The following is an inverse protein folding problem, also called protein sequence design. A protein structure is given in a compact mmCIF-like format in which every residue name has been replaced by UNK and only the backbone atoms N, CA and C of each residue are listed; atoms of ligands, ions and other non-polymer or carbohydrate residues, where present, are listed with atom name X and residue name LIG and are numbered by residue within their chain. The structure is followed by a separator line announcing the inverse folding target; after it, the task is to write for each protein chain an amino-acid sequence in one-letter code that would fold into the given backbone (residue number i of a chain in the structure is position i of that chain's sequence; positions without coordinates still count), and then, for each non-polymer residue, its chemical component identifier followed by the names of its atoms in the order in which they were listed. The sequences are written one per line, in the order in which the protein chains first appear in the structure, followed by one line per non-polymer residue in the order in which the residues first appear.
data_IF_803260214315
#
_entry.id   IF_803260214315
#
_cell.length_a   1.000
_cell.length_b   1.000
_cell.length_c   1.000
_cell.angle_alpha   90.00
_cell.angle_beta   90.00
_cell.angle_gamma   90.00
#
_symmetry.space_group_name_H-M   'P 1'
#
loop_
_entity.id
_entity.type
_entity.pdbx_description
1 polymer ?
#
# COMPACT_ATOMS: atom_id res chain seq x y z
N UNK A 1 -12.65 -6.25 9.90
CA UNK A 1 -12.24 -7.23 10.64
C UNK A 1 -13.10 -8.42 10.19
N UNK A 2 -14.55 -8.64 10.46
CA UNK A 2 -15.01 -9.54 10.02
C UNK A 2 -14.81 -10.16 8.65
N UNK A 3 -14.55 -9.35 8.04
CA UNK A 3 -14.16 -10.04 6.69
C UNK A 3 -13.03 -11.18 6.02
N UNK A 4 -11.95 -10.85 7.26
CA UNK A 4 -10.46 -11.56 7.36
C UNK A 4 -11.31 -12.93 7.60
N UNK A 5 -10.35 -14.16 7.55
CA UNK A 5 -10.45 -15.30 7.21
C UNK A 5 -10.27 -15.57 8.25
N UNK A 6 -10.36 -15.02 9.45
CA UNK A 6 -9.67 -15.45 11.10
C UNK A 6 -9.51 -16.94 11.68
N UNK A 7 -10.70 -17.79 11.43
CA UNK A 7 -10.93 -19.11 11.37
C UNK A 7 -10.45 -19.92 11.31
N UNK A 8 -10.41 -19.75 9.58
CA UNK A 8 -8.93 -20.65 8.40
C UNK A 8 -7.84 -20.04 9.22
N UNK A 9 -7.25 -19.41 9.44
CA UNK A 9 -5.81 -19.16 9.88
C UNK A 9 -5.33 -19.83 10.65
N UNK A 10 -6.86 -19.67 11.96
CA UNK A 10 -6.13 -20.07 13.58
C UNK A 10 -5.91 -21.71 13.36
N UNK A 11 -7.24 -22.21 12.46
CA UNK A 11 -6.30 -24.23 12.15
C UNK A 11 -5.61 -24.00 11.39
N UNK A 12 -4.80 -23.48 10.34
CA UNK A 12 -3.49 -23.65 9.98
C UNK A 12 -2.49 -23.83 11.09
N UNK A 13 -2.80 -22.35 11.71
CA UNK A 13 -1.42 -22.26 12.80
C UNK A 13 -1.20 -23.43 13.97
N UNK A 14 -2.59 -23.99 14.31
CA UNK A 14 -2.44 -25.07 15.26
C UNK A 14 -1.95 -26.41 14.30
N UNK A 15 -2.34 -26.34 13.07
CA UNK A 15 -1.77 -27.54 12.12
C UNK A 15 -0.21 -27.36 11.98
N UNK A 16 0.20 -26.14 11.77
CA UNK A 16 1.41 -26.18 11.48
C UNK A 16 2.21 -26.37 12.57
N UNK A 17 1.61 -25.88 13.72
CA UNK A 17 2.84 -26.00 15.30
C UNK A 17 3.16 -27.06 15.06
N UNK A 18 1.85 -28.23 15.47
CA UNK A 18 2.02 -29.76 15.60
C UNK A 18 2.66 -30.71 14.44
N UNK A 19 2.81 -30.18 13.06
CA UNK A 19 3.48 -30.87 12.26
C UNK A 19 5.24 -30.60 12.00
N UNK A 20 5.12 -29.30 12.00
CA UNK A 20 6.70 -28.90 12.60
C UNK A 20 6.87 -27.73 13.80
N UNK A 21 7.17 -29.05 14.54
CA UNK A 21 7.89 -28.44 15.75
C UNK A 21 9.13 -27.64 16.05
N UNK A 22 10.14 -28.38 15.09
CA UNK A 22 11.24 -27.56 15.15
C UNK A 22 11.60 -26.26 14.40
N UNK A 23 10.35 -25.38 13.74
CA UNK A 23 10.19 -24.04 13.50
C UNK A 23 10.34 -23.70 14.79
N UNK A 24 9.79 -23.70 16.13
CA UNK A 24 9.88 -23.24 17.13
C UNK A 24 11.34 -23.41 17.78
N UNK A 25 12.19 -24.09 17.75
CA UNK A 25 13.25 -24.52 18.10
C UNK A 25 14.75 -23.49 17.84
N UNK A 26 14.42 -22.81 17.49
CA UNK A 26 15.23 -21.35 16.72
C UNK A 26 16.69 -22.32 15.76
N UNK A 27 17.22 -21.77 15.22
CA UNK A 27 18.73 -22.07 15.20
C UNK A 27 18.85 -21.09 13.41
N UNK A 28 20.06 -21.70 12.93
CA UNK A 28 20.60 -20.61 11.80
C UNK A 28 19.75 -20.21 11.14
N UNK A 29 18.46 -20.62 11.55
CA UNK A 29 17.51 -19.79 9.82
C UNK A 29 17.52 -18.52 10.33
N UNK A 30 18.23 -17.23 10.91
CA UNK A 30 18.29 -16.19 11.06
C UNK A 30 18.32 -15.62 9.45
N UNK A 31 17.56 -14.84 8.82
CA UNK A 31 17.50 -14.27 7.61
C UNK A 31 16.82 -15.60 6.27
N UNK A 32 16.59 -16.71 6.67
CA UNK A 32 16.03 -17.91 5.48
C UNK A 32 14.79 -17.26 5.43
N UNK A 33 14.53 -17.28 3.97
CA UNK A 33 12.86 -17.00 3.78
C UNK A 33 12.33 -18.71 3.39
N UNK A 34 11.54 -18.38 4.02
CA UNK A 34 10.34 -20.17 3.29
C UNK A 34 10.40 -20.41 2.18
N UNK A 35 10.96 -21.50 1.15
CA UNK A 35 11.21 -21.95 -0.15
C UNK A 35 9.62 -21.76 -0.27
N UNK A 36 8.68 -22.63 0.41
CA UNK A 36 7.77 -22.97 0.00
C UNK A 36 6.75 -21.63 -0.42
N UNK A 37 6.67 -20.73 0.82
CA UNK A 37 6.01 -19.44 0.55
C UNK A 37 6.47 -18.60 -0.89
N UNK A 38 8.07 -18.58 -1.12
CA UNK A 38 8.76 -17.58 -1.96
C UNK A 38 8.02 -18.79 -3.83
N UNK A 39 7.94 -19.90 -3.47
CA UNK A 39 7.65 -20.26 -4.82
C UNK A 39 6.19 -19.71 -5.06
N UNK A 40 5.06 -19.72 -3.46
CA UNK A 40 3.89 -19.56 -3.82
C UNK A 40 4.09 -17.59 -4.36
N UNK A 41 4.69 -16.96 -4.01
CA UNK A 41 4.90 -15.71 -4.63
C UNK A 41 4.98 -15.76 -6.14
N UNK A 42 6.08 -16.22 -6.64
CA UNK A 42 6.30 -16.57 -7.41
C UNK A 42 5.41 -17.14 -8.76
N UNK A 43 4.41 -17.92 -8.23
CA UNK A 43 3.49 -18.61 -9.04
C UNK A 43 2.50 -17.22 -9.08
N UNK A 44 1.77 -16.82 -7.53
CA UNK A 44 0.91 -15.48 -7.92
C UNK A 44 1.95 -14.38 -8.97
N UNK A 45 2.86 -14.39 -8.64
CA UNK A 45 2.77 -12.85 -10.08
C UNK A 45 3.25 -13.50 -11.64
N UNK A 46 2.86 -14.46 -11.70
CA UNK A 46 2.63 -15.17 -13.18
C UNK A 46 1.21 -14.10 -13.72
N UNK A 47 0.03 -13.94 -12.26
CA UNK A 47 -0.89 -12.81 -12.71
C UNK A 47 -0.74 -11.35 -12.75
N UNK A 48 0.40 -11.36 -13.10
CA UNK A 48 0.94 -10.01 -12.57
C UNK A 48 1.78 -9.41 -14.00
N UNK A 49 1.71 -9.98 -14.92
CA UNK A 49 2.40 -9.45 -16.06
C UNK A 49 3.78 -10.05 -16.18
N UNK A 50 4.11 -10.63 -15.49
CA UNK A 50 5.39 -11.41 -15.40
C UNK A 50 6.14 -12.61 -14.36
N UNK A 51 6.30 -14.10 -14.34
CA UNK A 51 7.16 -14.32 -12.70
C UNK A 51 8.27 -13.26 -12.35
N UNK A 52 8.06 -13.31 -11.65
CA UNK A 52 8.98 -12.83 -10.27
C UNK A 52 10.32 -13.82 -10.45
N UNK A 53 11.58 -13.45 -10.62
CA UNK A 53 12.54 -14.42 -10.14
C UNK A 53 12.47 -14.74 -8.87
N UNK A 54 12.61 -16.44 -7.85
CA UNK A 54 12.39 -16.44 -6.56
C UNK A 54 13.64 -16.08 -5.63
N UNK A 55 14.95 -15.97 -6.44
CA UNK A 55 16.05 -15.26 -6.18
C UNK A 55 16.26 -13.76 -5.43
N UNK A 56 15.02 -13.14 -6.06
CA UNK A 56 14.86 -11.49 -6.04
C UNK A 56 14.33 -11.35 -5.02
N UNK A 57 13.77 -12.10 -4.02
CA UNK A 57 12.37 -11.94 -2.95
C UNK A 57 13.37 -12.16 -2.18
N UNK A 58 12.62 -11.13 -1.01
CA UNK A 58 13.21 -11.18 0.45
C UNK A 58 11.99 -10.89 1.22
N UNK A 59 11.52 -11.88 2.32
CA UNK A 59 10.19 -11.65 2.98
C UNK A 59 10.49 -11.02 3.86
N UNK A 60 9.26 -10.35 4.49
CA UNK A 60 9.74 -8.95 5.69
C UNK A 60 8.28 -9.45 6.81
N UNK A 61 8.35 -8.54 7.70
CA UNK A 61 8.08 -8.41 9.02
C UNK A 61 6.24 -7.73 8.62
N UNK A 62 6.45 -6.59 7.29
CA UNK A 62 5.42 -5.97 6.73
C UNK A 62 5.63 -5.35 5.65
N UNK A 63 4.55 -4.48 4.81
CA UNK A 63 5.30 -3.66 3.73
C UNK A 63 5.85 -2.63 4.59
N UNK A 64 5.91 -1.77 5.39
CA UNK A 64 6.40 -0.85 5.87
C UNK A 64 7.64 -1.20 6.19
N UNK A 65 7.50 -2.28 7.02
CA UNK A 65 9.48 -2.77 6.93
C UNK A 65 9.97 -2.58 5.39
N UNK A 66 9.24 -3.51 4.42
CA UNK A 66 9.58 -3.76 3.08
C UNK A 66 9.98 -2.33 2.50
N UNK A 67 9.27 -0.90 2.71
CA UNK A 67 9.13 0.07 2.47
C UNK A 67 10.84 0.69 3.19
N UNK A 68 10.85 0.81 4.50
CA UNK A 68 12.13 1.30 5.08
C UNK A 68 13.30 0.49 5.05
N UNK A 69 13.23 -0.68 4.40
CA UNK A 69 14.50 -1.63 3.91
C UNK A 69 15.10 -1.10 2.51
N UNK A 70 13.86 -0.81 1.85
CA UNK A 70 14.18 -0.52 0.29
C UNK A 70 15.18 0.90 0.27
N UNK A 71 14.53 1.97 1.12
CA UNK A 71 14.61 2.99 1.00
C UNK A 71 16.57 3.21 1.96
N UNK A 72 16.36 2.62 2.90
CA UNK A 72 17.65 2.51 3.64
C UNK A 72 18.81 1.85 2.32
N UNK A 73 18.36 0.71 1.37
CA UNK A 73 18.86 0.02 0.33
C UNK A 73 19.42 1.10 -0.52
N UNK A 74 19.09 2.01 -1.17
CA UNK A 74 18.70 2.76 -1.98
C UNK A 74 19.71 4.10 -2.09
N UNK A 75 19.17 4.45 -0.76
CA UNK A 75 19.56 6.03 -0.05
C UNK A 75 20.37 6.43 0.89
N UNK A 76 20.56 7.45 0.80
CA UNK A 76 21.48 8.14 2.27
C UNK A 76 20.61 9.14 2.83
N UNK A 77 20.74 9.43 4.43
CA UNK A 77 19.70 10.62 5.11
C UNK A 77 20.73 12.02 4.60
N UNK A 78 19.79 12.69 3.87
CA UNK A 78 19.81 13.90 2.88
C UNK A 78 19.17 14.36 1.48
N UNK A 79 19.21 12.55 1.19
CA UNK A 79 18.88 12.62 -0.21
C UNK A 79 16.90 12.74 -0.31
N UNK A 80 17.02 13.38 -1.94
CA UNK A 80 15.50 13.10 -2.05
C UNK A 80 14.74 12.20 -2.26
N UNK A 81 13.99 12.31 -2.46
CA UNK A 81 13.06 10.70 -3.21
C UNK A 81 11.74 11.44 -3.62
N UNK A 82 11.56 11.43 -4.63
CA UNK A 82 10.03 11.65 -5.53
C UNK A 82 8.56 11.14 -4.86
N UNK A 83 7.62 11.50 -4.63
CA UNK A 83 6.82 11.10 -3.80
C UNK A 83 5.52 11.40 -4.28
N UNK A 84 4.47 10.61 -4.46
CA UNK A 84 3.16 11.44 -5.06
C UNK A 84 2.25 12.11 -4.21
N UNK A 85 1.98 13.19 -4.94
CA UNK A 85 0.95 14.45 -4.09
C UNK A 85 -0.51 14.30 -4.63
N UNK A 86 -1.11 14.10 -3.17
CA UNK A 86 -1.31 13.28 -1.97
C UNK A 86 -0.63 12.04 -1.72
N UNK A 87 0.30 11.75 -0.54
CA UNK A 87 0.90 10.54 -0.29
C UNK A 87 0.72 10.20 0.94
N UNK A 88 0.84 8.63 0.84
CA UNK A 88 0.33 8.18 2.34
C UNK A 88 1.30 8.88 3.28
N UNK A 89 0.63 9.22 4.69
CA UNK A 89 0.84 9.77 5.51
C UNK A 89 2.61 9.32 6.50
N UNK A 90 1.83 7.91 6.50
CA UNK A 90 3.10 6.74 7.28
C UNK A 90 4.29 6.98 6.16
N UNK A 91 4.63 7.03 5.00
CA UNK A 91 5.54 7.00 4.30
C UNK A 91 6.49 8.63 3.94
N UNK A 92 5.64 9.52 4.11
CA UNK A 92 6.14 11.00 4.41
C UNK A 92 6.61 10.93 6.50
N UNK A 93 6.27 10.47 7.01
CA UNK A 93 7.45 10.24 8.01
C UNK A 93 7.75 9.24 8.22
N UNK A 94 8.01 7.85 7.23
CA UNK A 94 8.88 7.24 7.12
C UNK A 94 10.59 7.79 6.76
N UNK A 95 9.93 9.06 5.56
CA UNK A 95 11.31 9.52 5.04
C UNK A 95 11.80 10.49 5.96
N UNK A 96 10.95 11.24 6.37
CA UNK A 96 11.13 12.18 7.82
C UNK A 96 12.39 11.36 8.74
N UNK A 97 11.69 9.90 9.10
CA UNK A 97 12.57 8.71 10.34
C UNK A 97 13.98 8.81 9.59
N UNK A 98 13.93 8.70 8.32
CA UNK A 98 15.65 8.14 7.78
C UNK A 98 16.35 9.38 7.24
N UNK A 99 15.55 10.91 7.40
CA UNK A 99 16.37 11.95 7.15
C UNK A 99 16.49 12.39 6.34
N UNK A 100 15.63 11.86 4.99
CA UNK A 100 15.28 12.07 3.37
C UNK A 100 14.25 12.96 3.41
N UNK A 101 14.11 13.28 2.21
CA UNK A 101 13.33 14.91 2.06
C UNK A 101 12.54 14.27 0.47
N UNK A 102 11.02 14.64 0.99
CA UNK A 102 9.93 14.64 0.37
C UNK A 102 9.82 15.33 -1.39
N UNK A 103 10.14 15.01 -2.31
CA UNK A 103 9.73 15.93 -3.47
C UNK A 103 8.50 15.06 -3.84
N UNK A 104 7.49 16.06 -3.87
CA UNK A 104 5.80 16.01 -4.10
C UNK A 104 5.82 16.33 -5.92
N UNK A 105 5.48 15.08 -6.13
CA UNK A 105 4.96 14.53 -7.60
C UNK A 105 3.52 15.01 -8.27
N UNK A 106 2.86 16.20 -8.71
CA UNK A 106 1.88 16.24 -9.19
C UNK A 106 1.02 14.49 -9.77
N UNK A 107 0.06 14.29 -9.32
CA UNK A 107 -0.63 13.17 -9.08
C UNK A 107 -2.28 13.22 -9.37
N UNK A 108 -2.98 12.53 -10.56
CA UNK A 108 -4.14 12.74 -11.05
C UNK A 108 -4.71 11.48 -10.02
N UNK A 109 -6.01 11.80 -10.35
CA UNK A 109 -6.81 11.02 -9.11
C UNK A 109 -7.25 9.57 -9.94
N UNK A 110 -6.93 9.96 -11.12
CA UNK A 110 -7.52 8.48 -12.15
C UNK A 110 -6.61 7.60 -12.57
N UNK A 111 -4.91 8.63 -12.70
CA UNK A 111 -4.48 7.96 -13.91
C UNK A 111 -3.13 7.92 -12.60
N UNK A 112 -3.07 8.05 -11.74
CA UNK A 112 -1.69 8.30 -10.65
C UNK A 112 -0.34 9.44 -11.32
N UNK A 113 0.45 9.71 -10.97
CA UNK A 113 1.24 9.75 -10.97
C UNK A 113 2.05 11.27 -11.71
N UNK A 114 1.73 12.05 -12.50
CA UNK A 114 2.69 12.41 -13.41
C UNK A 114 3.82 12.42 -14.06
N UNK A 115 4.09 11.59 -15.19
CA UNK A 115 5.37 10.98 -15.55
C UNK A 115 6.40 12.13 -16.40
N UNK A 116 5.39 13.29 -16.72
CA UNK A 116 6.20 14.09 -17.58
C UNK A 116 6.85 14.92 -16.12
N UNK A 117 5.93 15.36 -15.10
CA UNK A 117 6.90 16.15 -13.86
C UNK A 117 8.20 15.04 -13.17
N UNK A 118 7.23 13.66 -13.34
CA UNK A 118 8.87 13.31 -13.03
C UNK A 118 10.13 12.98 -13.76
N UNK A 119 9.33 12.85 -14.83
CA UNK A 119 10.98 13.23 -15.88
C UNK A 119 11.99 14.70 -15.92
N UNK A 120 10.96 15.93 -15.64
CA UNK A 120 11.88 17.54 -14.95
C UNK A 120 12.35 17.15 -13.74
N UNK A 121 11.63 16.27 -12.77
CA UNK A 121 12.28 16.32 -11.54
C UNK A 121 13.71 15.33 -11.57
N UNK A 122 14.00 14.87 -12.08
CA UNK A 122 14.74 13.61 -12.40
C UNK A 122 15.67 13.77 -12.92
N UNK A 123 15.60 15.15 -14.04
CA UNK A 123 16.95 15.11 -15.06
C UNK A 123 18.23 16.23 -14.20
N UNK A 124 17.96 16.49 -13.31
CA UNK A 124 19.40 17.08 -12.38
C UNK A 124 20.41 16.25 -11.70
N UNK A 125 19.62 14.88 -11.44
CA UNK A 125 20.30 14.39 -10.51
C UNK A 125 20.03 14.07 -9.48
N UNK A 126 19.40 15.34 -8.60
CA UNK A 126 19.27 15.48 -6.98
C UNK A 126 18.18 14.35 -6.66
N UNK A 127 17.25 13.86 -7.24
CA UNK A 127 16.46 12.36 -7.17
C UNK A 127 17.53 11.02 -6.53
N UNK A 128 17.24 10.88 -5.71
CA UNK A 128 17.74 9.58 -5.40
C UNK A 128 16.80 8.06 -5.84
N UNK A 129 15.62 8.50 -5.05
CA UNK A 129 14.55 6.99 -5.38
C UNK A 129 13.38 7.88 -5.83
N UNK A 130 12.26 7.04 -6.43
CA UNK A 130 11.07 7.10 -6.44
C UNK A 130 10.12 6.19 -5.83
N UNK A 131 8.87 6.66 -4.49
CA UNK A 131 7.93 6.19 -3.98
C UNK A 131 6.84 6.14 -4.22
N UNK A 132 6.55 5.11 -4.96
CA UNK A 132 5.21 5.27 -5.60
C UNK A 132 4.23 3.94 -4.79
N UNK A 133 2.83 4.63 -5.62
CA UNK A 133 1.93 3.24 -5.13
C UNK A 133 0.94 3.28 -6.11
N UNK A 134 1.48 2.65 -7.46
CA UNK A 134 0.70 2.87 -8.52
C UNK A 134 -0.72 2.25 -8.92
N UNK A 135 -1.10 1.18 -8.07
CA UNK A 135 -2.19 0.35 -8.13
C UNK A 135 -3.33 0.91 -6.41
N UNK A 136 -3.95 1.53 -7.04
CA UNK A 136 -4.96 1.58 -5.65
C UNK A 136 -4.68 2.33 -5.09
N UNK A 137 -4.14 3.47 -5.19
CA UNK A 137 -3.15 4.32 -4.68
C UNK A 137 -3.81 5.28 -3.07
N UNK A 138 -3.49 5.48 -2.23
CA UNK A 138 -3.62 5.83 -1.10
C UNK A 138 -2.93 7.27 -0.78
N UNK A 139 -4.11 8.12 -0.49
CA UNK A 139 -5.66 8.34 -0.56
C UNK A 139 -5.96 8.05 -1.47
N UNK A 140 -5.87 8.78 -3.04
CA UNK A 140 -7.01 8.88 -4.26
C UNK A 140 -7.67 7.73 -4.93
N UNK A 141 -7.19 6.36 -4.82
CA UNK A 141 -7.41 5.00 -4.98
C UNK A 141 -7.46 5.02 -6.54
N UNK A 142 -6.44 5.55 -7.01
CA UNK A 142 -6.30 5.61 -8.70
C UNK A 142 -5.50 4.45 -9.18
N UNK A 143 -6.05 3.81 -10.26
CA UNK A 143 -4.59 2.56 -10.59
C UNK A 143 -4.06 3.79 -12.25
N UNK A 144 -2.84 3.76 -12.04
CA UNK A 144 -1.96 3.89 -13.05
C UNK A 144 -1.97 3.17 -14.18
N UNK A 145 -2.29 3.50 -15.76
CA UNK A 145 -2.74 3.01 -16.87
C UNK A 145 -1.25 2.07 -16.91
N UNK A 146 -0.99 0.88 -17.62
CA UNK A 146 0.39 0.06 -17.86
C UNK A 146 1.13 0.78 -18.86
N UNK A 147 0.36 1.52 -19.85
CA UNK A 147 1.20 2.12 -20.94
C UNK A 147 1.86 3.81 -20.46
N UNK A 148 1.38 4.25 -19.12
CA UNK A 148 1.83 4.61 -18.62
C UNK A 148 3.25 4.54 -17.10
N UNK A 149 2.77 3.04 -16.84
CA UNK A 149 3.65 2.26 -15.47
C UNK A 149 5.13 2.09 -16.93
N UNK A 150 5.09 2.04 -17.99
CA UNK A 150 6.02 1.42 -18.41
C UNK A 150 7.07 2.34 -19.25
N UNK A 151 6.04 3.83 -19.13
CA UNK A 151 6.93 4.58 -19.69
C UNK A 151 7.93 5.41 -18.05
N UNK A 152 6.89 5.34 -17.38
CA UNK A 152 8.18 5.27 -16.36
C UNK A 152 9.17 4.54 -15.64
N UNK A 153 8.77 2.92 -16.01
CA UNK A 153 9.94 2.24 -15.77
C UNK A 153 11.11 2.45 -16.75
N UNK A 154 10.92 2.46 -17.80
CA UNK A 154 11.77 2.74 -19.53
C UNK A 154 12.71 4.43 -18.28
N UNK A 155 11.66 5.20 -18.30
CA UNK A 155 12.30 6.96 -17.74
C UNK A 155 13.31 6.60 -16.45
N UNK A 156 12.66 6.10 -15.40
CA UNK A 156 13.66 5.59 -14.06
C UNK A 156 15.10 4.67 -14.34
N UNK A 157 14.72 3.86 -15.01
CA UNK A 157 15.92 3.01 -15.49
C UNK A 157 17.05 3.56 -16.34
N UNK A 158 16.64 4.58 -17.21
CA UNK A 158 17.74 5.70 -18.38
C UNK A 158 18.09 6.59 -17.33
N UNK A 159 17.65 6.92 -16.08
CA UNK A 159 18.01 8.05 -15.34
C UNK A 159 19.03 7.15 -14.03
N UNK A 160 18.65 5.78 -14.14
CA UNK A 160 19.57 5.21 -12.82
C UNK A 160 18.68 5.45 -11.62
N UNK A 161 17.75 5.87 -11.59
CA UNK A 161 16.60 6.09 -10.40
C UNK A 161 16.07 5.37 -9.86
N UNK A 162 16.36 4.06 -8.73
CA UNK A 162 15.69 3.22 -8.26
C UNK A 162 14.10 3.59 -7.90
N UNK A 163 12.82 2.40 -8.50
CA UNK A 163 11.22 2.59 -8.30
C UNK A 163 11.54 1.95 -6.94
N UNK A 164 10.73 2.49 -6.05
CA UNK A 164 10.01 1.52 -4.82
C UNK A 164 8.64 1.23 -5.06
N UNK A 165 8.06 0.93 -5.29
CA UNK A 165 6.75 0.56 -6.03
C UNK A 165 5.88 0.18 -4.54
N UNK A 166 5.12 0.54 -3.95
CA UNK A 166 4.04 0.04 -2.88
C UNK A 166 2.89 -0.79 -4.01
N UNK A 167 2.67 -1.98 -3.55
CA UNK A 167 1.58 -2.66 -4.59
C UNK A 167 0.63 -3.45 -3.31
N UNK A 168 0.28 -3.02 -2.13
CA UNK A 168 -0.04 -3.60 -1.16
C UNK A 168 -1.57 -3.92 -1.83
N UNK A 169 -1.96 -2.59 -2.25
CA UNK A 169 -3.52 -2.88 -2.37
C UNK A 169 -4.15 -3.66 -3.93
N UNK A 170 -3.00 -3.86 -4.64
CA UNK A 170 -2.83 -4.48 -6.15
C UNK A 170 -4.07 -5.66 -6.25
N UNK A 171 -4.21 -6.40 -4.89
CA UNK A 171 -5.02 -7.66 -5.36
C UNK A 171 -6.38 -6.79 -4.68
N UNK A 172 -6.51 -5.85 -3.93
CA UNK A 172 -7.65 -5.23 -3.81
C UNK A 172 -8.58 -4.55 -5.04
N UNK A 173 -8.08 -5.33 -6.26
CA UNK A 173 -8.62 -4.35 -7.43
C UNK A 173 -10.12 -4.05 -7.55
N UNK A 174 -11.00 -3.29 -8.20
CA UNK A 174 -12.59 -3.89 -8.29
C UNK A 174 -12.37 -4.21 -9.87
N UNK A 175 -11.61 -4.11 -10.79
CA UNK A 175 -12.00 -4.62 -12.13
C UNK A 175 -11.60 -6.22 -12.53
N UNK A 176 -11.99 -6.55 -13.45
CA UNK A 176 -11.70 -7.99 -13.92
C UNK A 176 -10.53 -8.69 -13.78
N UNK A 177 -9.49 -7.63 -13.80
CA UNK A 177 -8.18 -8.31 -14.01
C UNK A 177 -7.33 -7.41 -13.39
N UNK A 178 -6.35 -7.88 -12.05
CA UNK A 178 -5.39 -7.32 -11.19
C UNK A 178 -4.56 -6.47 -12.23
N UNK A 179 -4.51 -5.42 -11.76
CA UNK A 179 -3.57 -4.32 -12.49
C UNK A 179 -2.22 -4.59 -12.00
N UNK A 180 -1.47 -4.54 -13.58
CA UNK A 180 0.12 -4.85 -13.30
C UNK A 180 0.73 -4.27 -12.61
N UNK A 181 1.83 -4.85 -12.18
CA UNK A 181 2.91 -3.77 -11.18
C UNK A 181 3.60 -2.79 -12.41
N UNK A 182 4.73 -1.48 -11.73
CA UNK A 182 5.50 -1.38 -12.44
C UNK A 182 6.58 -1.86 -12.63
N UNK A 183 6.90 -3.11 -11.15
CA UNK A 183 7.66 -4.40 -11.93
C UNK A 183 7.61 -4.98 -13.23
N UNK A 184 6.50 -5.12 -13.05
CA UNK A 184 5.85 -5.93 -14.44
C UNK A 184 7.10 -5.61 -16.02
N UNK A 185 6.61 -4.49 -15.99
CA UNK A 185 7.75 -3.80 -17.34
C UNK A 185 9.11 -3.23 -16.64
N UNK A 186 9.70 -3.66 -15.45
CA UNK A 186 11.26 -3.56 -15.01
C UNK A 186 12.13 -4.34 -16.24
N UNK A 187 13.00 -3.84 -16.75
CA UNK A 187 14.47 -4.99 -17.97
C UNK A 187 15.66 -4.64 -16.55
N UNK A 188 15.55 -3.46 -16.41
CA UNK A 188 16.59 -3.35 -15.58
C UNK A 188 17.35 -3.80 -14.31
N UNK A 189 16.21 -4.59 -13.36
CA UNK A 189 15.84 -4.50 -12.22
C UNK A 189 15.77 -3.63 -11.22
N UNK A 190 15.69 -2.37 -11.46
CA UNK A 190 15.73 -1.05 -10.79
C UNK A 190 14.53 -0.87 -10.27
N UNK A 191 13.39 -1.64 -10.26
CA UNK A 191 12.02 -1.55 -9.20
C UNK A 191 12.26 -2.62 -8.06
N UNK A 192 12.04 -2.22 -7.04
CA UNK A 192 11.80 -2.69 -5.69
C UNK A 192 10.39 -2.57 -5.76
N UNK A 193 9.63 -4.22 -5.82
CA UNK A 193 8.35 -4.32 -5.65
C UNK A 193 7.66 -4.40 -3.97
N UNK A 194 7.21 -4.25 -3.49
CA UNK A 194 7.11 -4.05 -1.85
C UNK A 194 4.94 -4.55 -1.80
N UNK A 195 5.31 -5.59 -0.89
CA UNK A 195 3.81 -5.28 -0.69
C UNK A 195 3.62 -6.61 0.53
N UNK A 196 2.37 -6.58 0.91
CA UNK A 196 1.78 -7.48 2.26
C UNK A 196 0.17 -8.39 2.27
N UNK A 197 0.27 -9.43 3.11
CA UNK A 197 -0.97 -9.56 3.29
C UNK A 197 -1.62 -9.40 4.05
N UNK A 198 -1.46 -8.01 5.16
CA UNK A 198 -2.06 -7.11 5.99
C UNK A 198 -3.40 -6.20 5.83
N UNK A 199 -3.53 -6.14 3.88
CA UNK A 199 -4.74 -5.77 3.79
C UNK A 199 -5.88 -6.58 3.79
N UNK A 200 -5.48 -7.57 3.00
CA UNK A 200 -5.98 -8.77 2.00
C UNK A 200 -6.10 -9.92 3.20
N UNK A 201 -5.50 -10.58 4.14
CA UNK A 201 -5.69 -11.32 5.11
C UNK A 201 -5.58 -10.73 6.56
N UNK A 202 -4.84 -10.73 7.37
CA UNK A 202 -4.56 -10.18 8.70
C UNK A 202 -3.79 -9.06 8.83
N UNK A 203 -3.52 -8.80 9.47
CA UNK A 203 -2.66 -7.35 9.99
C UNK A 203 -2.00 -8.25 10.57
N UNK A 204 -2.08 -9.01 11.23
CA UNK A 204 -1.34 -9.80 12.73
C UNK A 204 -0.60 -10.80 12.28
N UNK A 205 -0.53 -11.37 11.09
CA UNK A 205 0.16 -12.26 10.37
C UNK A 205 1.66 -11.92 10.33
N UNK A 206 1.81 -10.22 10.55
CA UNK A 206 3.23 -9.54 10.04
C UNK A 206 4.09 -10.18 8.79
N UNK A 207 3.64 -10.59 7.66
CA UNK A 207 4.25 -10.79 6.74
C UNK A 207 4.31 -10.07 5.24
N UNK A 208 5.17 -9.78 5.17
CA UNK A 208 5.30 -8.87 3.88
C UNK A 208 6.56 -9.44 2.79
N UNK A 209 6.62 -9.13 1.85
CA UNK A 209 7.77 -9.16 1.08
C UNK A 209 8.02 -8.23 -0.28
N UNK A 210 9.63 -8.20 -0.67
CA UNK A 210 9.93 -7.33 -1.14
C UNK A 210 10.57 -7.80 -2.96
N UNK A 211 10.67 -7.87 -3.87
CA UNK A 211 11.14 -8.63 -4.94
C UNK A 211 11.86 -7.24 -5.46
N UNK A 212 13.58 -7.24 -4.71
CA UNK A 212 14.27 -6.46 -4.86
C UNK A 212 15.09 -5.80 -6.10
N UNK A 213 15.00 -7.09 -6.98
CA UNK A 213 16.11 -7.03 -8.47
C UNK A 213 17.56 -6.79 -8.17
N UNK A 214 17.94 -6.12 -8.76
CA UNK A 214 19.71 -5.65 -8.71
C UNK A 214 20.05 -5.35 -7.35
N UNK A 215 18.76 -5.03 -6.31
CA UNK A 215 19.10 -4.18 -4.78
C UNK A 215 18.91 -5.60 -3.66
N UNK A 216 18.87 -6.70 -4.48
CA UNK A 216 18.72 -7.89 -3.43
C UNK A 216 20.04 -8.00 -2.33
N UNK A 217 21.23 -7.92 -2.80
CA UNK A 217 22.06 -8.10 -1.81
C UNK A 217 22.19 -7.10 -0.76
N UNK A 218 22.31 -5.33 -1.41
CA UNK A 218 22.07 -4.90 0.12
C UNK A 218 20.76 -4.53 0.62
N UNK A 219 19.29 -5.11 0.15
CA UNK A 219 17.87 -4.89 1.25
C UNK A 219 18.44 -6.10 1.67
N UNK A 220 19.24 -7.33 1.53
CA UNK A 220 19.28 -8.50 3.05
C UNK A 220 19.97 -8.51 3.74
N UNK A 221 21.16 -7.03 3.32
CA UNK A 221 22.00 -6.92 4.13
C UNK A 221 21.21 -5.85 5.23
N UNK A 222 20.42 -5.02 4.98
CA UNK A 222 19.58 -4.19 6.21
C UNK A 222 18.61 -4.78 6.26
N UNK A 223 17.94 -6.05 6.29
CA UNK A 223 16.88 -6.85 6.70
C UNK A 223 17.61 -7.43 8.06
N UNK A 224 18.69 -8.09 7.68
CA UNK A 224 19.92 -8.54 8.15
C UNK A 224 20.15 -8.09 9.78
N UNK A 225 20.47 -6.59 9.86
CA UNK A 225 20.79 -5.62 11.10
C UNK A 225 19.74 -5.09 11.69
N UNK A 226 18.42 -4.81 11.16
CA UNK A 226 17.36 -4.42 11.32
C UNK A 226 16.29 -5.42 12.19
N UNK A 227 16.23 -6.09 11.53
CA UNK A 227 14.82 -7.37 11.82
C UNK A 227 15.30 -9.03 12.03
N UNK A 228 16.65 -9.43 11.47
CA UNK A 228 17.08 -10.82 11.49
C UNK A 228 15.94 -11.19 10.70
N UNK A 229 15.18 -11.98 11.27
CA UNK A 229 14.64 -12.87 10.14
C UNK A 229 12.76 -12.64 10.09
N UNK A 230 12.38 -13.26 9.48
CA UNK A 230 10.39 -13.17 9.53
C UNK A 230 10.19 -14.45 10.41
N UNK A 231 9.12 -14.64 10.99
CA UNK A 231 8.74 -15.58 11.73
C UNK A 231 8.07 -16.81 10.81
N UNK A 232 8.87 -18.23 11.18
CA UNK A 232 9.10 -19.24 10.29
C UNK A 232 7.59 -19.85 10.26
N UNK A 233 7.23 -20.42 11.25
CA UNK A 233 5.67 -20.53 11.57
C UNK A 233 4.47 -19.62 10.84
N UNK A 234 4.66 -18.88 10.74
CA UNK A 234 3.80 -17.35 10.08
C UNK A 234 3.91 -17.50 8.19
N UNK A 235 5.24 -17.87 8.35
CA UNK A 235 5.87 -18.00 6.54
C UNK A 235 5.02 -19.75 6.11
N UNK A 236 5.23 -20.69 6.84
CA UNK A 236 4.71 -21.86 6.49
C UNK A 236 3.45 -21.71 6.66
N UNK A 237 2.09 -21.20 7.55
CA UNK A 237 0.94 -21.00 7.68
C UNK A 237 0.79 -20.07 6.25
N UNK A 238 1.36 -19.61 6.01
CA UNK A 238 0.76 -18.69 4.52
C UNK A 238 0.96 -19.47 3.70
N UNK A 239 2.51 -20.00 3.21
CA UNK A 239 2.71 -21.39 2.37
C UNK A 239 1.55 -22.40 2.11
N UNK A 240 1.08 -22.29 2.93
CA UNK A 240 0.11 -22.84 2.78
C UNK A 240 -1.57 -22.99 2.85
N UNK A 241 -2.05 -21.80 2.93
CA UNK A 241 -2.64 -21.22 2.48
C UNK A 241 -3.07 -20.62 1.23
N UNK A 242 -1.68 -20.06 0.84
CA UNK A 242 -1.69 -19.45 -0.60
C UNK A 242 -2.01 -21.33 -1.50
N UNK A 243 -1.09 -22.30 -0.91
CA UNK A 243 -1.26 -23.40 -1.99
C UNK A 243 -2.50 -24.15 -2.31
N UNK A 244 -3.54 -23.89 -0.90
CA UNK A 244 -4.58 -24.56 -1.18
C UNK A 244 -5.84 -23.89 -2.01
N UNK A 245 -5.43 -22.24 -2.82
CA UNK A 245 -6.37 -21.72 -3.40
C UNK A 245 -7.37 -21.51 -2.61
N UNK A 246 -7.51 -21.10 -1.04
CA UNK A 246 -8.16 -20.72 -0.35
C UNK A 246 -7.98 -19.30 -0.39
N UNK A 247 -7.03 -18.37 -0.48
CA UNK A 247 -6.24 -17.10 -0.67
C UNK A 247 -7.05 -16.21 -2.03
N UNK A 248 -7.22 -17.04 -3.04
CA UNK A 248 -8.07 -16.38 -4.12
C UNK A 248 -9.83 -16.59 -4.26
N UNK A 249 -9.97 -17.74 -3.51
CA UNK A 249 -11.39 -17.71 -3.09
C UNK A 249 -11.99 -16.76 -2.27
N UNK A 250 -10.76 -16.35 -0.97
CA UNK A 250 -11.32 -15.42 -0.39
C UNK A 250 -11.21 -14.18 -0.82
N UNK A 251 -10.45 -13.65 -1.49
CA UNK A 251 -9.92 -12.14 -2.37
C UNK A 251 -11.20 -12.27 -3.33
N UNK A 252 -11.88 -12.79 -4.02
CA UNK A 252 -13.58 -12.64 -4.80
C UNK A 252 -13.71 -12.14 -4.01
N UNK A 253 -14.10 -12.31 -2.57
CA UNK A 253 -15.43 -12.60 -1.57
C UNK A 253 -15.00 -11.26 -1.34
N UNK A 254 -13.53 -10.84 -1.07
CA UNK A 254 -13.07 -9.06 -0.48
C UNK A 254 -13.33 -7.91 -1.17
N UNK A 255 -12.87 -8.49 -2.48
CA UNK A 255 -12.88 -7.33 -3.49
C UNK A 255 -14.60 -6.69 -3.65
N UNK A 256 -15.48 -7.40 -3.69
CA UNK A 256 -16.65 -7.66 -3.77
C UNK A 256 -17.23 -6.44 -2.58
N UNK A 257 -16.90 -7.36 -1.43
CA UNK A 257 -17.02 -6.21 -0.07
C UNK A 257 -16.50 -4.78 -0.30
N UNK A 258 -15.53 -4.86 -0.78
CA UNK A 258 -15.28 -3.53 -0.62
C UNK A 258 -15.36 -2.85 -1.58
N UNK A 259 -15.64 -3.19 -2.95
CA UNK A 259 -15.99 -2.05 -4.24
C UNK A 259 -17.51 -1.70 -3.40
N UNK A 260 -18.58 -2.43 -3.44
CA UNK A 260 -20.04 -1.94 -2.76
C UNK A 260 -19.62 -1.46 -1.65
N UNK A 261 -18.88 -1.76 -0.15
CA UNK A 261 -18.48 -0.17 0.66
C UNK A 261 -18.22 0.86 0.47
N UNK A 262 -17.70 0.80 -0.78
CA UNK A 262 -16.75 2.18 -1.29
C UNK A 262 -17.99 2.71 -2.13
N UNK A 263 -18.59 2.37 -2.76
CA UNK A 263 -20.30 2.65 -3.78
C UNK A 263 -21.09 3.11 -2.31
N UNK A 264 -21.28 2.41 -1.21
CA UNK A 264 -22.41 3.16 -0.47
C UNK A 264 -21.81 4.08 0.52
N UNK A 265 -20.18 4.28 0.89
CA UNK A 265 -20.00 5.16 1.24
C UNK A 265 -19.57 6.62 -0.17
N UNK A 266 -19.77 6.15 -0.73
CA UNK A 266 -19.21 7.39 -1.71
C UNK A 266 -21.45 8.02 -1.69
N UNK A 267 -21.90 7.55 -2.21
CA UNK A 267 -23.76 8.44 -1.77
C UNK A 267 -24.22 8.45 -0.61
N UNK A 268 -23.33 8.04 0.41
CA UNK A 268 -23.76 8.44 1.94
C UNK A 268 -22.84 10.16 2.23
N UNK A 269 -21.93 10.26 1.00
CA UNK A 269 -21.10 11.35 1.30
C UNK A 269 -21.88 12.60 0.29
N UNK A 270 -21.93 11.94 -1.10
CA UNK A 270 -23.02 12.97 -2.00
C UNK A 270 -24.76 13.24 -1.44
N UNK A 271 -25.14 12.38 -0.02
CA UNK A 271 -26.33 12.80 0.39
C UNK A 271 -25.98 14.07 1.73
N UNK A 272 -25.00 13.56 2.08
CA UNK A 272 -25.26 14.06 3.82
C UNK A 272 -24.18 15.76 3.33
N UNK A 273 -23.26 15.41 2.73
CA UNK A 273 -22.14 16.56 2.81
C UNK A 273 -22.54 17.75 1.93
N UNK A 274 -21.87 18.71 1.91
CA UNK A 274 -22.10 19.65 0.95
C UNK A 274 -22.10 19.77 -0.61
N UNK A 275 -23.38 19.94 -1.20
CA UNK A 275 -23.52 19.82 -2.74
C UNK A 275 -21.91 20.15 -3.85
N UNK A 276 -21.12 21.17 -3.32
CA UNK A 276 -19.92 21.20 -4.20
C UNK A 276 -18.57 20.19 -3.45
N UNK A 277 -19.42 19.32 -2.59
CA UNK A 277 -18.13 18.36 -2.21
C UNK A 277 -17.84 17.30 -3.63
N UNK A 278 -16.44 17.23 -3.42
CA UNK A 278 -15.80 16.53 -4.52
C UNK A 278 -15.58 15.20 -4.13
N UNK A 279 -15.62 13.75 -4.38
CA UNK A 279 -14.90 12.73 -4.10
C UNK A 279 -14.19 12.10 -5.56
N UNK A 280 -13.05 11.23 -4.94
CA UNK A 280 -12.53 10.43 -5.90
C UNK A 280 -13.14 9.16 -6.59
N UNK A 281 -12.73 8.54 -7.16
CA UNK A 281 -13.61 7.02 -7.73
C UNK A 281 -12.65 5.72 -7.60
N UNK A 282 -12.46 5.27 -6.22
CA UNK A 282 -11.15 4.13 -6.04
C UNK A 282 -11.85 3.15 -7.02
N UNK A 283 -10.50 2.68 -8.07
CA UNK A 283 -10.48 1.73 -8.86
C UNK A 283 -10.15 0.27 -8.09
N UNK A 284 -10.18 0.21 -6.35
CA UNK A 284 -9.35 -0.60 -5.59
C UNK A 284 -9.52 0.29 -4.18
N UNK A 285 -8.74 -1.08 -3.26
CA UNK A 285 -8.50 -0.77 -1.83
C UNK A 285 -9.96 -0.24 -0.95
N UNK A 286 -9.98 0.13 0.42
CA UNK A 286 -11.00 0.42 0.73
C UNK A 286 -11.00 2.14 1.57
N UNK A 287 -10.26 2.76 0.70
CA UNK A 287 -10.38 4.58 1.28
C UNK A 287 -10.88 5.27 0.32
N UNK A 288 -11.24 6.34 1.01
CA UNK A 288 -11.94 7.60 -0.47
C UNK A 288 -11.25 8.64 0.49
N UNK A 289 -10.82 8.96 -1.27
CA UNK A 289 -11.00 10.73 -0.54
C UNK A 289 -11.83 11.81 -1.06
N UNK A 290 -11.78 12.81 -0.37
CA UNK A 290 -13.14 13.96 -0.17
C UNK A 290 -12.38 15.08 0.10
N UNK A 291 -12.75 15.81 -1.32
CA UNK A 291 -12.40 17.86 -1.26
C UNK A 291 -13.48 18.44 -0.86
N UNK A 292 -13.24 19.15 0.34
CA UNK A 292 -14.47 19.81 0.89
C UNK A 292 -14.71 21.26 -0.22
N UNK A 293 -15.99 22.17 0.02
CA UNK A 293 -15.65 23.32 -0.59
C UNK A 293 -15.26 24.48 -0.03
N UNK A 294 -14.72 25.56 -0.96
CA UNK A 294 -14.17 26.67 0.24
C UNK A 294 -12.32 26.34 0.73
N UNK A 295 -12.49 26.85 1.99
CA UNK A 295 -11.44 26.86 2.57
C UNK A 295 -11.68 26.11 4.15
N UNK A 296 -12.16 25.54 3.83
CA UNK A 296 -12.50 24.45 5.29
C UNK A 296 -11.54 23.37 6.05
N UNK A 297 -10.61 23.97 7.11
CA UNK A 297 -9.98 23.57 7.67
C UNK A 297 -9.95 21.89 8.11
N UNK A 298 -9.89 20.61 7.57
CA UNK A 298 -10.14 19.53 8.04
C UNK A 298 -9.77 18.57 9.43
N UNK A 299 -8.19 19.79 9.34
CA UNK A 299 -7.21 19.44 10.60
C UNK A 299 -8.11 20.17 12.28
N UNK A 300 -8.61 21.70 11.58
CA UNK A 300 -9.36 21.82 12.44
C UNK A 300 -10.51 21.62 13.19
N UNK A 301 -10.87 21.02 12.03
CA UNK A 301 -12.42 20.39 12.09
C UNK A 301 -12.22 18.65 12.74
N UNK A 302 -11.15 18.30 12.92
CA UNK A 302 -10.77 16.97 13.69
C UNK A 302 -10.92 16.50 14.98
N UNK A 303 -10.63 17.60 15.40
CA UNK A 303 -10.93 17.38 16.91
C UNK A 303 -12.35 17.84 17.38
N UNK A 304 -13.00 18.66 16.90
CA UNK A 304 -14.86 18.62 16.96
C UNK A 304 -15.10 17.01 16.55
N UNK A 305 -14.60 16.24 15.80
CA UNK A 305 -15.06 15.14 15.43
C UNK A 305 -14.72 14.18 16.14
N UNK A 306 -13.69 14.03 16.46
CA UNK A 306 -13.31 13.12 17.43
C UNK A 306 -14.03 13.28 18.97
N UNK A 307 -14.55 14.57 19.16
CA UNK A 307 -14.77 14.16 20.56
C UNK A 307 -16.52 14.07 20.51
N UNK A 308 -17.03 14.10 19.39
CA UNK A 308 -18.43 13.20 18.81
C UNK A 308 -18.44 11.61 18.39
N UNK A 309 -16.90 11.11 18.49
CA UNK A 309 -17.41 9.86 18.25
C UNK A 309 -16.69 9.47 16.59
N UNK A 310 -16.28 10.49 16.34
CA UNK A 310 -16.66 10.56 14.51
C UNK A 310 -14.76 10.18 14.65
N UNK A 311 -14.34 9.84 13.12
CA UNK A 311 -13.16 9.66 12.67
C UNK A 311 -12.75 9.86 11.25
N UNK A 312 -12.31 10.85 10.80
CA UNK A 312 -11.23 10.45 9.41
C UNK A 312 -9.90 10.96 9.18
N UNK A 313 -9.38 11.03 8.59
CA UNK A 313 -7.83 11.70 8.14
C UNK A 313 -7.85 12.94 7.78
N UNK A 314 -7.34 13.98 8.25
CA UNK A 314 -7.32 15.37 7.46
C UNK A 314 -6.01 15.00 6.26
N UNK A 315 -6.71 16.27 5.27
CA UNK A 315 -5.75 15.74 4.22
C UNK A 315 -4.37 16.50 4.06
N UNK A 316 -4.27 17.48 5.41
CA UNK A 316 -2.77 18.11 5.13
C UNK A 316 -2.34 17.19 5.61
N UNK A 317 -1.81 15.83 6.48
CA UNK A 317 -0.91 14.78 6.77
C UNK A 317 -0.93 14.42 5.49
N UNK A 318 -1.49 14.41 4.38
CA UNK A 318 -0.78 13.50 2.70
C UNK A 318 -0.18 14.14 2.18
N UNK A 319 0.43 15.62 2.68
CA UNK A 319 1.57 16.38 1.93
C UNK A 319 2.68 16.65 2.76
N UNK A 320 4.01 16.94 2.66
CA UNK A 320 4.85 17.42 3.36
C UNK A 320 4.81 19.05 3.24
N UNK A 321 4.35 19.27 2.28
CA UNK A 321 3.96 20.98 1.98
C UNK A 321 2.86 21.76 2.36
N UNK A 322 2.19 20.25 3.21
CA UNK A 322 1.14 21.42 4.08
C UNK A 322 -0.24 21.43 3.03
N UNK A 323 -0.11 21.02 1.89
CA UNK A 323 -1.68 21.42 0.78
C UNK A 323 -2.66 20.01 1.80
N UNK A 324 -3.96 20.31 0.59
CA UNK A 324 -5.06 19.34 0.70
C UNK A 324 -5.88 19.91 2.34
N UNK A 325 -6.01 20.80 2.78
CA UNK A 325 -6.17 21.37 3.93
C UNK A 325 -7.72 21.13 4.03
N UNK A 326 -8.54 21.59 2.82
CA UNK A 326 -9.63 21.26 2.69
C UNK A 326 -10.26 19.66 2.05
N UNK A 327 -9.30 18.62 2.12
CA UNK A 327 -9.61 17.61 2.13
C UNK A 327 -10.07 16.61 3.36
N UNK A 328 -10.30 15.74 3.14
CA UNK A 328 -9.95 14.09 4.19
C UNK A 328 -10.11 12.76 3.37
N UNK A 329 -9.49 11.49 4.32
CA UNK A 329 -9.99 10.65 3.75
C UNK A 329 -10.43 9.71 4.94
N UNK A 330 -11.59 8.64 4.03
CA UNK A 330 -12.19 8.12 5.11
C UNK A 330 -12.07 6.47 4.70
N UNK A 331 -12.43 5.72 5.71
CA UNK A 331 -12.06 4.64 5.56
C UNK A 331 -13.42 3.85 5.35
N UNK A 332 -13.35 2.54 3.90
CA UNK A 332 -14.30 2.01 3.76
C UNK A 332 -14.22 1.06 3.99
N UNK A 333 -13.41 0.22 4.89
CA UNK A 333 -12.96 -1.15 5.25
C UNK A 333 -13.93 -1.66 6.36
N UNK A 334 -15.02 -1.41 6.71
CA UNK A 334 -16.09 -2.36 7.27
C UNK A 334 -17.15 -1.84 6.50
N UNK A 335 -18.48 -3.30 6.46
CA UNK A 335 -19.37 -3.20 6.45
C UNK A 335 -20.43 -1.60 6.51
N UNK A 336 -20.88 -1.60 5.66
CA UNK A 336 -21.59 0.09 5.50
C UNK A 336 -23.52 -0.62 6.67
N UNK A 337 -23.15 -0.22 7.75
CA UNK A 337 -24.21 -0.42 8.57
C UNK A 337 -24.92 1.51 9.20
N UNK A 338 -26.22 1.14 9.25
CA UNK A 338 -26.75 2.15 10.10
C UNK A 338 -26.37 3.30 10.96
N UNK A 339 -25.13 2.55 11.65
CA UNK A 339 -24.26 3.53 12.54
C UNK A 339 -23.43 4.04 11.73
N UNK A 340 -22.39 3.65 10.69
CA UNK A 340 -22.17 4.42 9.63
C UNK A 340 -22.31 5.42 9.07
N UNK A 341 -23.63 5.05 8.25
CA UNK A 341 -24.53 6.30 8.09
C UNK A 341 -24.90 7.08 8.49
N UNK A 342 -25.15 7.04 9.65
CA UNK A 342 -25.44 8.35 11.28
C UNK A 342 -23.90 8.66 11.28
N UNK A 343 -23.18 8.54 10.91
CA UNK A 343 -21.57 9.11 11.35
C UNK A 343 -21.69 9.50 10.43
N UNK A 344 -21.81 9.41 8.99
CA UNK A 344 -21.30 9.91 7.81
C UNK A 344 -22.40 11.28 8.05
N UNK A 345 -23.74 11.19 8.36
CA UNK A 345 -24.52 12.27 7.94
C UNK A 345 -23.77 13.22 9.20
N UNK A 346 -23.88 12.79 10.66
CA UNK A 346 -23.24 13.67 11.92
C UNK A 346 -21.83 14.30 11.23
N UNK A 347 -21.00 13.46 10.42
CA UNK A 347 -19.79 14.42 9.97
C UNK A 347 -20.25 15.54 9.01
N UNK A 348 -21.06 15.36 7.96
CA UNK A 348 -21.63 16.59 7.32
C UNK A 348 -22.37 17.44 7.85
N UNK A 349 -22.81 17.47 9.02
CA UNK A 349 -23.64 18.77 9.54
C UNK A 349 -22.48 19.05 10.34
N UNK A 350 -21.44 18.59 10.67
CA UNK A 350 -20.35 19.61 11.17
C UNK A 350 -19.69 20.36 10.20
N UNK A 351 -19.32 19.52 9.18
CA UNK A 351 -18.71 20.49 7.89
C UNK A 351 -19.70 21.76 7.39
N UNK A 352 -20.77 21.47 7.61
CA UNK A 352 -21.97 22.53 6.74
C UNK A 352 -22.12 23.59 8.34
N UNK A 353 -21.44 23.63 9.27
CA UNK A 353 -21.20 24.43 10.40
C UNK A 353 -20.44 25.46 10.60
N UNK A 354 -19.35 24.84 10.04
CA UNK A 354 -18.20 25.80 9.48
C UNK A 354 -18.00 26.64 8.42
#
# INVERSE_FOLDING_TARGET
PSLLPVAALHRLYAGVARRHPKLLEGGSHINMDEPALVRQLVRRSLAWGGPLAGDEIVITNSCTEALGLCLRAVTQPGDTVAVESPAYYLMLQLLETLGLKALEIPTDPRTGVSVEALDLATRDGRVAACLLVPNASNPLGSVMPDGKKRLLAALTAARGVPVIEDDIYGDLHFGSQRPWPIKAFDRAGNVLLCSSFSKSLSPSLRIGFVAAGRYRPALALQKTITSGGTNPVTQHVLAEYLESGAYERHLRGLRRSYERQVESMCDAVIRHFPAETRITQPQGGYVLWVELPGDIDTSALHGAAVAQGLAFVPGELFSASGMYRNCLRLNCGNPHTPEIEDAVRRLGQLIAAV
#
